data_IF_162045099951
#
_entry.id   IF_162045099951
#
_cell.length_a   1.000
_cell.length_b   1.000
_cell.length_c   1.000
_cell.angle_alpha   90.00
_cell.angle_beta   90.00
_cell.angle_gamma   90.00
#
_symmetry.space_group_name_H-M   'P 1'
#
loop_
_entity.id
_entity.type
_entity.pdbx_description
1 polymer ?
#
# COMPACT_ATOMS: atom_id res chain seq x y z
N UNK A 1 -1.75 3.46 12.66
CA UNK A 1 -2.45 2.64 11.32
C UNK A 1 -2.13 1.37 11.01
N UNK A 2 -3.04 0.86 10.14
CA UNK A 2 -2.91 -0.71 10.31
C UNK A 2 -2.09 -0.61 8.50
N UNK A 3 -0.86 -1.67 8.91
CA UNK A 3 -0.15 -1.72 7.40
C UNK A 3 -0.55 -2.48 6.70
N UNK A 4 -0.45 -2.93 5.40
CA UNK A 4 -1.27 -3.33 3.96
C UNK A 4 -0.21 -4.23 3.54
N UNK A 5 -0.57 -5.49 2.77
CA UNK A 5 0.33 -6.34 2.65
C UNK A 5 -0.19 -6.48 1.29
N UNK A 6 0.68 -7.02 0.56
CA UNK A 6 0.39 -7.11 -1.35
C UNK A 6 0.63 -8.94 -1.32
N UNK A 7 -0.54 -9.07 -1.22
CA UNK A 7 -0.86 -10.18 -1.57
C UNK A 7 0.25 -11.40 -2.93
N UNK A 8 0.48 -10.75 -3.54
CA UNK A 8 1.37 -11.51 -4.83
C UNK A 8 2.95 -11.16 -4.72
N UNK A 9 3.45 -10.26 -3.81
CA UNK A 9 4.59 -9.83 -3.84
C UNK A 9 5.29 -9.95 -2.27
N UNK A 10 4.36 -9.72 -1.43
CA UNK A 10 4.58 -9.52 0.06
C UNK A 10 5.44 -8.13 0.54
N UNK A 11 5.33 -7.44 -0.43
CA UNK A 11 5.64 -6.00 0.27
C UNK A 11 4.56 -5.18 1.51
N UNK A 12 5.01 -4.83 2.00
CA UNK A 12 4.59 -4.05 2.93
C UNK A 12 3.97 -2.74 2.75
N UNK A 13 2.73 -1.88 2.69
CA UNK A 13 2.62 -0.51 2.51
C UNK A 13 2.46 -0.34 4.06
N UNK A 14 3.22 0.94 4.95
CA UNK A 14 3.14 1.40 6.00
C UNK A 14 2.46 2.86 5.95
N UNK A 15 1.27 3.18 6.28
CA UNK A 15 0.56 4.32 6.29
C UNK A 15 1.34 5.39 6.38
N UNK A 16 2.59 5.32 7.68
CA UNK A 16 3.13 6.01 8.29
C UNK A 16 4.19 6.64 7.46
N UNK A 17 5.02 5.91 6.64
CA UNK A 17 5.65 6.12 5.41
C UNK A 17 5.08 6.69 4.04
N UNK A 18 3.87 5.62 3.75
CA UNK A 18 3.69 5.98 2.53
C UNK A 18 4.33 5.46 1.27
N UNK A 19 3.57 6.50 0.29
CA UNK A 19 4.87 5.43 -0.70
C UNK A 19 5.08 6.71 -1.72
N UNK A 20 6.33 7.94 -1.21
CA UNK A 20 6.70 9.08 -1.95
C UNK A 20 6.80 8.99 -3.87
N UNK A 21 7.24 7.89 -4.10
CA UNK A 21 7.89 7.12 -5.01
C UNK A 21 6.46 6.94 -6.29
N UNK A 22 5.71 6.61 -5.73
CA UNK A 22 4.06 6.27 -5.77
C UNK A 22 3.16 7.77 -5.97
N UNK A 23 3.53 8.66 -5.21
CA UNK A 23 2.46 9.71 -5.11
C UNK A 23 1.85 9.86 -4.14
N UNK A 24 2.20 8.82 -2.82
CA UNK A 24 1.46 8.91 -2.03
C UNK A 24 1.88 9.40 -0.53
N UNK A 25 1.66 10.44 0.04
CA UNK A 25 2.05 11.34 1.20
C UNK A 25 2.39 10.11 2.18
N UNK A 26 3.33 10.03 3.21
CA UNK A 26 3.56 9.89 4.66
C UNK A 26 1.89 10.22 5.30
N UNK A 27 1.27 9.39 6.10
CA UNK A 27 0.23 9.68 6.88
C UNK A 27 -0.57 8.95 6.42
N UNK A 28 -0.79 8.76 4.97
CA UNK A 28 -2.24 8.22 4.40
C UNK A 28 -2.48 6.99 4.60
N UNK A 29 -3.68 6.99 5.02
CA UNK A 29 -4.31 5.76 5.16
C UNK A 29 -4.47 4.87 3.47
N UNK A 30 -4.22 3.62 3.96
CA UNK A 30 -4.68 2.78 2.99
C UNK A 30 -5.80 2.90 2.03
N UNK A 31 -7.02 3.16 2.83
CA UNK A 31 -8.71 3.46 2.42
C UNK A 31 -8.30 4.95 1.53
N UNK A 32 -7.51 5.69 1.83
CA UNK A 32 -7.46 7.10 1.05
C UNK A 32 -6.38 7.04 -0.60
N UNK A 33 -5.99 5.75 -0.70
CA UNK A 33 -4.84 5.45 -1.97
C UNK A 33 -6.05 5.49 -3.09
N UNK A 34 -5.87 6.18 -4.06
CA UNK A 34 -6.81 6.05 -5.63
C UNK A 34 -6.21 4.67 -5.86
N UNK A 35 -7.72 4.50 -7.06
CA UNK A 35 -7.76 3.30 -7.05
C UNK A 35 -6.33 2.89 -8.82
N UNK A 36 -6.18 3.69 -9.24
CA UNK A 36 -4.52 3.96 -10.35
C UNK A 36 -3.66 3.39 -9.48
N UNK A 37 -3.53 3.99 -8.72
CA UNK A 37 -2.53 3.64 -7.56
C UNK A 37 -1.67 1.92 -8.23
N UNK A 38 -0.40 1.81 -7.86
CA UNK A 38 -0.18 0.17 -7.88
C UNK A 38 0.96 -0.14 -6.81
N UNK A 39 1.46 -1.67 -6.93
CA UNK A 39 2.39 -1.84 -5.69
C UNK A 39 3.64 -1.56 -6.35
N UNK A 40 4.36 -0.61 -5.99
CA UNK A 40 6.02 -0.73 -6.39
C UNK A 40 6.82 -1.54 -6.69
N UNK A 41 7.06 -2.69 -6.70
CA UNK A 41 7.30 -3.94 -6.70
C UNK A 41 6.56 -4.84 -8.09
N UNK A 42 5.39 -4.92 -7.68
CA UNK A 42 5.11 -6.20 -8.58
C UNK A 42 3.71 -5.62 -9.51
N UNK A 43 3.28 -4.38 -9.23
CA UNK A 43 2.39 -3.40 -10.41
C UNK A 43 0.90 -4.05 -9.47
N UNK A 44 0.92 -4.83 -8.30
CA UNK A 44 -0.45 -5.36 -8.09
C UNK A 44 -1.52 -3.79 -8.15
N UNK A 45 -2.69 -4.50 -7.83
CA UNK A 45 -3.57 -3.29 -7.62
C UNK A 45 -4.10 -3.27 -5.93
N UNK A 46 -4.32 -2.05 -5.56
CA UNK A 46 -5.10 -2.14 -4.34
C UNK A 46 -5.81 -3.16 -3.87
N UNK A 47 -6.70 -3.65 -4.60
CA UNK A 47 -8.02 -5.15 -4.18
C UNK A 47 -7.03 -5.79 -3.95
N UNK A 48 -5.75 -5.97 -3.84
CA UNK A 48 -4.60 -7.50 -4.28
C UNK A 48 -3.85 -7.20 -3.02
N UNK A 49 -4.19 -6.38 -2.12
CA UNK A 49 -3.74 -6.07 -0.53
C UNK A 49 -4.13 -6.78 0.56
N UNK A 50 -3.78 -6.80 1.55
CA UNK A 50 -5.05 -7.65 2.45
C UNK A 50 -4.22 -6.42 3.82
N UNK A 51 -4.72 -6.64 5.18
CA UNK A 51 -4.51 -5.78 5.77
C UNK A 51 -3.65 -6.62 7.05
N UNK A 52 -2.76 -6.24 7.42
CA UNK A 52 -1.43 -7.22 7.89
C UNK A 52 -1.02 -6.76 9.01
N UNK A 53 -1.65 -7.22 10.11
CA UNK A 53 -1.46 -7.11 11.69
C UNK A 53 -0.59 -8.35 12.69
N UNK A 54 0.34 -7.89 13.25
CA UNK A 54 0.76 -8.55 14.11
C UNK A 54 0.13 -9.80 15.04
#
# INVERSE_FOLDING_TARGET
MTEWRCCTCGWIYDPEIGDPDGGIPPGTPFSAIPDDWFCPVCGARPKDFEPYED
#
